data_IF_248041313963
#
_entry.id   IF_248041313963
#
_cell.length_a   1.000
_cell.length_b   1.000
_cell.length_c   1.000
_cell.angle_alpha   90.00
_cell.angle_beta   90.00
_cell.angle_gamma   90.00
#
_symmetry.space_group_name_H-M   'P 1'
#
loop_
_entity.id
_entity.type
_entity.pdbx_description
1 polymer ?
#
# COMPACT_ATOMS: atom_id res chain seq x y z
N UNK A 1 33.60 7.84 -15.51
CA UNK A 1 33.00 8.50 -14.36
C UNK A 1 32.13 7.15 -13.42
N UNK A 2 32.41 6.81 -12.42
CA UNK A 2 31.73 6.36 -11.56
C UNK A 2 30.56 6.74 -11.36
N UNK A 3 29.79 6.49 -11.61
CA UNK A 3 28.04 7.03 -11.28
C UNK A 3 27.75 6.78 -9.92
N UNK A 4 27.93 7.35 -9.42
CA UNK A 4 27.66 7.57 -7.78
C UNK A 4 26.47 6.90 -7.32
N UNK A 5 26.23 5.69 -6.61
CA UNK A 5 24.78 5.05 -6.69
C UNK A 5 24.04 5.86 -5.66
N UNK A 6 24.38 7.08 -4.97
CA UNK A 6 23.19 7.47 -4.58
C UNK A 6 22.23 8.46 -5.45
N UNK A 7 22.46 8.91 -6.56
CA UNK A 7 21.98 9.54 -7.41
C UNK A 7 20.51 9.32 -7.93
N UNK A 8 20.51 7.90 -7.85
CA UNK A 8 19.24 7.26 -8.09
C UNK A 8 18.07 7.67 -6.99
N UNK A 9 18.61 8.18 -5.89
CA UNK A 9 17.56 8.83 -4.75
C UNK A 9 17.16 10.15 -4.82
N UNK A 10 17.61 10.68 -5.87
CA UNK A 10 17.50 11.78 -6.26
C UNK A 10 16.24 12.17 -6.65
N UNK A 11 15.31 13.45 -6.58
CA UNK A 11 13.93 13.63 -6.70
C UNK A 11 14.49 14.48 -8.02
N UNK A 12 14.60 14.14 -8.98
CA UNK A 12 14.31 15.40 -10.62
C UNK A 12 13.21 16.10 -10.94
N UNK A 13 13.19 16.91 -11.38
CA UNK A 13 11.96 17.37 -11.86
C UNK A 13 11.92 17.19 -13.33
N UNK A 14 11.01 16.21 -13.94
CA UNK A 14 10.79 16.27 -15.53
C UNK A 14 10.13 16.72 -16.21
N UNK A 15 10.15 18.04 -16.39
CA UNK A 15 9.02 18.53 -16.96
C UNK A 15 8.68 20.14 -16.39
N UNK A 16 7.76 21.46 -17.20
CA UNK A 16 7.75 22.69 -17.07
C UNK A 16 7.29 22.53 -15.18
N UNK A 17 7.49 23.75 -14.97
CA UNK A 17 7.15 24.08 -13.92
C UNK A 17 5.85 24.46 -13.50
N UNK A 18 4.87 23.48 -13.12
CA UNK A 18 3.33 24.13 -12.51
C UNK A 18 3.26 24.72 -11.25
N UNK A 19 3.49 26.09 -10.76
CA UNK A 19 2.80 26.26 -9.60
C UNK A 19 1.93 26.56 -9.68
N UNK A 20 0.98 25.82 -8.05
CA UNK A 20 -0.11 26.58 -7.67
C UNK A 20 -0.02 27.49 -6.32
N UNK A 21 0.21 28.63 -6.27
CA UNK A 21 0.62 29.26 -5.50
C UNK A 21 1.52 29.04 -4.47
N UNK A 22 1.55 28.29 -3.38
CA UNK A 22 3.15 28.23 -2.68
C UNK A 22 3.25 26.77 -2.91
N UNK A 23 2.73 26.17 -3.76
CA UNK A 23 2.88 24.15 -3.88
C UNK A 23 3.34 24.03 -5.58
N UNK A 24 4.42 23.23 -5.20
CA UNK A 24 4.96 22.94 -6.40
C UNK A 24 4.65 21.95 -6.74
N UNK A 25 3.34 21.50 -8.26
CA UNK A 25 3.27 20.28 -8.57
C UNK A 25 3.69 20.23 -9.83
N UNK A 26 5.10 19.98 -10.00
CA UNK A 26 5.68 19.83 -10.79
C UNK A 26 5.80 18.44 -11.17
N UNK A 27 6.18 17.82 -11.96
CA UNK A 27 6.27 16.10 -12.66
C UNK A 27 7.46 15.90 -12.50
N UNK A 28 7.80 15.05 -11.18
CA UNK A 28 8.80 14.58 -10.80
C UNK A 28 9.14 13.40 -11.37
N UNK A 29 10.69 12.58 -11.36
CA UNK A 29 10.91 11.34 -11.58
C UNK A 29 9.86 10.26 -10.83
N UNK A 30 9.68 11.02 -9.78
CA UNK A 30 8.74 9.87 -8.68
C UNK A 30 7.57 9.43 -9.30
N UNK A 31 6.63 10.45 -9.47
CA UNK A 31 5.73 10.87 -10.41
C UNK A 31 5.87 9.69 -11.63
N UNK A 32 6.58 9.70 -12.40
CA UNK A 32 6.55 9.29 -13.27
C UNK A 32 6.83 7.33 -13.21
N UNK A 33 7.25 6.82 -12.20
CA UNK A 33 7.79 5.38 -11.61
C UNK A 33 6.70 5.03 -11.30
N UNK A 34 5.78 6.41 -10.82
CA UNK A 34 4.72 5.84 -10.15
C UNK A 34 3.35 5.41 -11.44
N UNK A 35 3.44 6.41 -12.26
CA UNK A 35 2.36 5.85 -13.74
C UNK A 35 2.68 4.46 -14.50
N UNK A 36 4.20 4.51 -14.41
CA UNK A 36 4.81 3.24 -14.70
C UNK A 36 4.54 1.95 -14.33
N UNK A 37 4.27 2.16 -12.93
CA UNK A 37 3.97 1.31 -11.98
C UNK A 37 2.82 0.56 -12.16
N UNK A 38 1.59 1.78 -11.71
CA UNK A 38 0.04 1.94 -12.37
C UNK A 38 -0.04 1.32 -14.08
N UNK A 39 0.50 1.60 -14.64
CA UNK A 39 0.23 0.86 -16.38
C UNK A 39 0.92 -0.48 -16.52
N UNK A 40 1.93 -0.73 -15.86
CA UNK A 40 2.58 -2.02 -15.48
C UNK A 40 1.12 -3.10 -14.87
N UNK A 41 0.71 -2.72 -13.76
CA UNK A 41 -0.25 -3.52 -13.33
C UNK A 41 -1.33 -3.83 -14.24
N UNK A 42 -1.84 -2.20 -14.78
CA UNK A 42 -3.21 -2.61 -15.87
C UNK A 42 -2.85 -4.05 -16.87
N UNK A 43 -1.79 -3.80 -17.32
CA UNK A 43 -0.93 -4.24 -18.64
C UNK A 43 -1.00 -6.21 -18.14
N UNK A 44 -0.36 -5.84 -17.05
CA UNK A 44 -0.23 -7.36 -16.58
C UNK A 44 -1.80 -7.91 -16.07
N UNK A 45 -1.99 -7.18 -15.22
CA UNK A 45 -3.36 -7.66 -15.11
C UNK A 45 -4.81 -8.12 -16.54
N UNK A 46 -4.71 -7.11 -17.49
CA UNK A 46 -5.28 -7.27 -18.44
C UNK A 46 -4.79 -8.57 -19.26
N UNK A 47 -3.38 -8.65 -19.63
CA UNK A 47 -3.34 -9.91 -19.95
C UNK A 47 -3.26 -10.90 -19.63
N UNK A 48 -3.20 -11.12 -18.41
CA UNK A 48 -3.30 -12.02 -17.60
C UNK A 48 -5.30 -12.89 -17.76
N UNK A 49 -5.74 -11.59 -17.44
CA UNK A 49 -7.63 -11.80 -17.37
C UNK A 49 -7.79 -12.53 -18.55
N UNK A 50 -6.99 -11.86 -20.03
CA UNK A 50 -7.63 -11.66 -21.35
C UNK A 50 -7.14 -13.45 -21.97
N UNK A 51 -6.35 -14.46 -21.22
CA UNK A 51 -5.68 -15.96 -22.04
C UNK A 51 -6.60 -16.52 -20.85
N UNK A 52 -7.68 -17.37 -20.85
CA UNK A 52 -8.62 -18.58 -20.23
C UNK A 52 -7.59 -19.74 -20.75
N UNK A 53 -6.73 -20.06 -20.77
CA UNK A 53 -6.00 -20.97 -21.08
C UNK A 53 -5.88 -21.86 -19.80
N UNK A 54 -6.05 -23.14 -20.11
CA UNK A 54 -5.90 -24.55 -19.05
C UNK A 54 -4.02 -24.85 -18.57
N UNK A 55 -3.54 -24.18 -19.48
CA UNK A 55 -1.74 -23.80 -19.40
C UNK A 55 -1.41 -23.03 -19.06
N UNK A 56 -1.75 -22.05 -17.89
CA UNK A 56 -1.45 -20.35 -17.52
C UNK A 56 -0.16 -20.05 -17.79
N UNK A 57 -0.32 -19.38 -18.52
CA UNK A 57 1.34 -18.11 -19.42
C UNK A 57 1.94 -17.49 -17.99
N UNK A 58 2.88 -17.33 -18.18
CA UNK A 58 3.73 -16.55 -17.27
C UNK A 58 2.75 -15.59 -16.54
N UNK A 59 2.70 -14.72 -17.27
CA UNK A 59 2.09 -13.48 -16.95
C UNK A 59 0.41 -13.66 -15.86
N UNK A 60 -0.53 -14.45 -16.38
CA UNK A 60 -1.55 -15.26 -16.07
C UNK A 60 -0.75 -15.69 -14.58
N UNK A 61 0.04 -16.90 -14.45
CA UNK A 61 0.22 -17.56 -13.27
C UNK A 61 0.71 -16.01 -12.26
N UNK A 62 1.34 -15.17 -12.50
CA UNK A 62 1.62 -13.98 -11.77
C UNK A 62 0.15 -13.63 -11.13
N UNK A 63 -0.61 -13.18 -12.31
CA UNK A 63 -1.77 -12.17 -11.67
C UNK A 63 -2.53 -13.55 -10.52
N UNK A 64 -3.14 -14.69 -11.26
CA UNK A 64 -3.54 -15.90 -10.08
C UNK A 64 -2.48 -15.91 -9.24
N UNK A 65 -1.46 -16.09 -8.82
CA UNK A 65 -1.08 -16.09 -7.72
C UNK A 65 -1.11 -15.43 -6.82
N UNK A 66 -1.06 -14.22 -7.35
CA UNK A 66 -1.04 -12.82 -6.43
C UNK A 66 -2.50 -12.34 -6.05
N UNK A 67 -3.42 -12.83 -6.97
CA UNK A 67 -4.64 -13.08 -6.67
C UNK A 67 -5.32 -14.06 -5.61
N UNK A 68 -4.80 -15.78 -5.59
CA UNK A 68 -5.04 -16.38 -4.58
C UNK A 68 -4.48 -15.77 -3.31
N UNK A 69 -2.81 -15.54 -3.68
CA UNK A 69 -2.45 -14.87 -2.39
C UNK A 69 -2.66 -14.27 -1.45
N UNK A 70 -3.41 -12.74 -2.24
CA UNK A 70 -4.33 -11.47 -1.70
C UNK A 70 -5.69 -12.32 -0.83
N UNK A 71 -6.32 -13.47 -1.93
CA UNK A 71 -7.85 -13.59 -1.37
C UNK A 71 -7.62 -14.63 0.05
N UNK A 72 -6.62 -15.53 -0.11
CA UNK A 72 -6.14 -16.61 1.06
C UNK A 72 -5.85 -15.65 2.57
N UNK A 73 -5.12 -14.38 2.17
CA UNK A 73 -4.34 -13.79 3.23
C UNK A 73 -5.55 -12.93 3.85
N UNK A 74 -6.64 -12.40 3.13
CA UNK A 74 -7.88 -11.37 4.01
C UNK A 74 -8.62 -12.68 4.00
N UNK A 75 -9.33 -13.89 3.99
CA UNK A 75 -9.93 -14.92 4.48
C UNK A 75 -9.34 -15.02 5.56
N UNK A 76 -8.02 -15.77 5.78
CA UNK A 76 -7.43 -16.27 6.86
C UNK A 76 -7.26 -15.28 8.34
N UNK A 77 -7.16 -13.72 7.76
CA UNK A 77 -7.06 -12.39 8.82
C UNK A 77 -8.26 -12.22 9.38
N UNK A 78 -9.36 -11.80 8.23
CA UNK A 78 -10.41 -11.26 8.31
C UNK A 78 -11.54 -11.46 7.95
N UNK A 79 -11.65 -13.31 7.72
CA UNK A 79 -12.67 -13.80 6.85
C UNK A 79 -13.79 -13.42 5.94
N UNK A 80 -14.80 -14.18 5.91
CA UNK A 80 -15.45 -14.02 4.85
C UNK A 80 -16.19 -12.50 4.94
N UNK A 81 -16.15 -11.99 6.19
CA UNK A 81 -16.79 -10.42 6.05
C UNK A 81 -15.88 -9.45 5.18
N UNK A 82 -14.59 -9.49 5.18
CA UNK A 82 -13.51 -8.78 4.30
C UNK A 82 -13.42 -9.05 2.72
N UNK A 83 -14.67 -9.75 2.19
CA UNK A 83 -14.94 -9.65 0.89
C UNK A 83 -14.82 -8.90 -0.17
N UNK A 84 -15.78 -7.48 0.32
CA UNK A 84 -16.37 -6.47 -0.18
C UNK A 84 -14.72 -5.50 -0.36
N UNK A 85 -13.70 -5.37 0.32
CA UNK A 85 -12.80 -4.69 0.35
C UNK A 85 -11.85 -5.13 -0.03
N UNK A 86 -11.77 -6.81 -1.13
CA UNK A 86 -10.56 -7.47 -1.23
C UNK A 86 -10.06 -6.35 -2.56
N UNK A 87 -10.96 -5.77 -3.43
CA UNK A 87 -10.76 -5.17 -4.43
C UNK A 87 -9.50 -3.89 -4.32
N UNK A 88 -9.69 -3.03 -2.96
CA UNK A 88 -8.76 -2.11 -2.76
C UNK A 88 -7.57 -3.25 -2.08
N UNK A 89 -7.32 -4.12 -1.30
CA UNK A 89 -6.58 -4.31 -0.60
C UNK A 89 -5.60 -5.12 -1.89
N UNK A 90 -6.14 -5.85 -2.81
CA UNK A 90 -5.64 -6.04 -3.85
C UNK A 90 -5.14 -5.26 -4.56
N UNK A 91 -5.69 -4.18 -5.38
CA UNK A 91 -4.97 -3.03 -5.81
C UNK A 91 -3.75 -2.44 -5.03
N UNK A 92 -3.63 -1.98 -4.24
CA UNK A 92 -2.98 -1.45 -2.69
C UNK A 92 -1.81 -2.54 -2.93
N UNK A 93 -2.20 -3.94 -2.95
CA UNK A 93 -0.88 -4.83 -2.34
C UNK A 93 -0.08 -4.38 -3.86
N UNK A 94 -0.80 -5.13 -5.31
CA UNK A 94 -0.11 -4.50 -6.42
C UNK A 94 0.47 -3.17 -6.42
N UNK A 95 0.20 -2.50 -6.20
CA UNK A 95 1.04 -1.03 -6.58
C UNK A 95 1.77 -1.19 -6.08
N UNK A 96 2.13 -1.32 -4.14
CA UNK A 96 3.13 -1.07 -3.53
C UNK A 96 4.47 -2.41 -4.35
N UNK A 97 3.75 -3.41 -4.86
CA UNK A 97 4.55 -4.48 -4.97
C UNK A 97 5.33 -3.77 -6.30
N UNK A 98 5.03 -4.00 -7.42
CA UNK A 98 5.32 -3.08 -8.55
C UNK A 98 6.18 -1.72 -8.76
N UNK A 99 6.44 -1.00 -7.31
CA UNK A 99 6.42 -0.09 -6.73
C UNK A 99 7.98 -0.31 -6.39
N UNK A 100 8.45 -1.59 -5.52
CA UNK A 100 9.24 -2.15 -5.17
C UNK A 100 9.81 -3.30 -6.10
N UNK A 101 9.40 -3.72 -7.12
CA UNK A 101 10.11 -4.29 -8.20
C UNK A 101 11.21 -3.35 -9.02
N UNK A 102 10.44 -2.57 -9.37
CA UNK A 102 10.89 -1.37 -10.39
C UNK A 102 12.03 -0.75 -9.30
N UNK A 103 11.99 -0.78 -8.09
CA UNK A 103 13.16 0.42 -7.10
C UNK A 103 14.28 -1.28 -7.06
N UNK A 104 13.74 -2.49 -7.31
CA UNK A 104 15.61 -3.40 -7.24
C UNK A 104 15.74 -3.09 -8.48
N UNK A 105 15.59 -2.48 -9.50
CA UNK A 105 16.41 -2.33 -10.98
C UNK A 105 17.35 -1.36 -10.70
N UNK A 106 18.50 -1.92 -11.55
CA UNK A 106 19.80 -1.02 -10.76
C UNK A 106 19.11 0.93 -11.53
N UNK A 107 19.69 1.72 -11.13
CA UNK A 107 19.39 3.15 -12.07
C UNK A 107 18.21 3.24 -12.24
N UNK A 108 16.88 2.80 -11.51
CA UNK A 108 15.82 2.87 -11.58
C UNK A 108 15.26 3.87 -10.00
N UNK A 109 14.40 4.65 -9.86
CA UNK A 109 13.90 5.66 -9.06
C UNK A 109 12.92 4.50 -8.10
N UNK A 110 13.69 4.10 -6.96
CA UNK A 110 12.77 3.37 -5.76
C UNK A 110 11.73 4.47 -4.87
N UNK A 111 10.33 4.54 -5.81
CA UNK A 111 9.45 5.51 -5.45
C UNK A 111 9.23 4.80 -3.65
N UNK A 112 9.13 3.92 -2.87
CA UNK A 112 8.76 3.47 -2.11
C UNK A 112 9.76 4.12 -0.42
N UNK A 113 11.29 4.04 -1.46
CA UNK A 113 12.42 4.77 -0.86
C UNK A 113 12.13 5.99 0.12
N UNK A 114 11.34 7.03 -0.80
CA UNK A 114 10.80 8.51 -0.04
C UNK A 114 9.57 8.70 1.07
N UNK A 115 10.19 8.94 1.97
CA UNK A 115 9.46 8.89 3.61
C UNK A 115 7.84 9.51 3.37
N UNK A 116 7.62 10.57 2.26
CA UNK A 116 6.68 11.36 1.83
C UNK A 116 5.67 10.57 1.11
N UNK A 117 6.17 9.49 0.60
CA UNK A 117 5.11 9.00 -0.46
C UNK A 117 4.92 7.94 0.09
N UNK A 118 5.56 6.86 1.14
CA UNK A 118 5.04 5.87 1.91
C UNK A 118 4.17 6.51 3.11
N UNK A 119 4.21 8.03 3.70
CA UNK A 119 3.42 8.21 4.50
C UNK A 119 2.23 9.01 3.96
N UNK A 120 2.18 9.54 2.91
CA UNK A 120 0.67 9.76 2.21
C UNK A 120 -0.04 8.71 1.78
N UNK A 121 1.23 7.77 1.26
CA UNK A 121 0.00 6.08 1.26
C UNK A 121 -0.74 5.72 2.48
N UNK A 122 0.20 5.67 3.73
CA UNK A 122 -0.41 5.31 4.89
C UNK A 122 -1.22 5.73 5.37
N UNK A 123 -0.91 7.29 5.28
CA UNK A 123 -2.65 8.56 5.61
C UNK A 123 -3.21 8.49 5.04
N UNK A 124 -3.69 7.64 3.59
CA UNK A 124 -4.60 7.78 2.96
C UNK A 124 -5.51 6.54 3.63
N UNK A 125 -4.57 5.33 3.55
CA UNK A 125 -4.91 4.28 3.93
C UNK A 125 -5.87 3.85 5.40
N UNK A 126 -5.44 4.50 6.08
CA UNK A 126 -5.54 5.34 7.40
C UNK A 126 -7.04 5.94 8.21
N UNK A 127 -7.04 6.91 6.93
CA UNK A 127 -8.25 7.72 6.79
C UNK A 127 -9.56 6.99 6.26
N UNK A 128 -8.82 6.28 5.00
CA UNK A 128 -9.65 5.74 4.88
C UNK A 128 -10.76 4.56 5.35
N UNK A 129 -9.33 3.83 6.67
CA UNK A 129 -10.36 2.54 7.21
C UNK A 129 -10.71 2.91 8.43
N UNK A 130 -10.66 4.81 9.13
CA UNK A 130 -10.94 5.13 9.98
C UNK A 130 -12.51 5.89 9.38
N UNK A 131 -12.94 6.25 8.42
CA UNK A 131 -14.02 6.05 7.89
C UNK A 131 -15.01 5.39 7.76
N UNK A 132 -14.40 4.33 7.29
CA UNK A 132 -15.68 2.88 6.90
C UNK A 132 -16.03 2.42 8.44
N UNK A 133 -14.76 2.54 9.23
CA UNK A 133 -15.18 2.53 10.61
C UNK A 133 -16.13 2.79 11.31
N UNK A 134 -15.81 4.34 10.98
CA UNK A 134 -16.83 5.15 11.53
C UNK A 134 -18.64 5.67 11.29
N UNK A 135 -18.84 4.78 9.55
CA UNK A 135 -19.66 4.30 9.20
C UNK A 135 -20.64 3.16 9.15
N UNK A 136 -19.31 2.23 9.72
CA UNK A 136 -20.23 0.77 10.48
C UNK A 136 -20.15 0.38 11.62
N UNK A 137 -19.66 1.26 12.92
CA UNK A 137 -19.79 0.94 14.23
C UNK A 137 -20.22 2.57 15.02
N UNK A 138 -20.55 3.56 13.91
CA UNK A 138 -20.58 5.02 14.94
C UNK A 138 -19.41 5.31 15.73
N UNK A 139 -19.61 5.83 16.84
CA UNK A 139 -19.45 6.08 17.94
C UNK A 139 -18.55 4.84 18.92
N UNK A 140 -19.08 3.63 18.28
CA UNK A 140 -18.93 2.60 19.26
C UNK A 140 -17.56 2.30 18.53
N UNK A 141 -16.93 2.64 17.29
CA UNK A 141 -15.64 2.03 17.00
C UNK A 141 -14.83 3.00 17.98
N UNK A 142 -14.72 3.99 18.41
CA UNK A 142 -13.83 4.61 19.23
C UNK A 142 -13.40 3.19 20.62
N UNK A 143 -14.33 2.60 20.97
CA UNK A 143 -14.55 1.67 22.03
C UNK A 143 -13.70 0.52 21.90
N UNK A 144 -13.53 0.45 20.24
CA UNK A 144 -12.22 -0.38 19.68
C UNK A 144 -10.76 -0.21 20.59
N UNK A 145 -10.58 1.53 20.51
CA UNK A 145 -9.42 1.52 20.57
C UNK A 145 -9.24 1.93 22.27
N UNK A 146 -10.08 1.68 22.89
CA UNK A 146 -10.10 1.71 24.27
C UNK A 146 -10.77 0.51 25.09
N UNK A 147 -9.89 0.20 25.50
CA UNK A 147 -9.75 -1.43 26.72
C UNK A 147 -10.74 -1.47 27.76
N UNK A 148 -11.88 -2.04 27.57
CA UNK A 148 -12.53 -1.78 28.70
C UNK A 148 -12.03 -2.11 30.31
N UNK A 149 -11.76 -0.85 31.33
CA UNK A 149 -11.63 -0.87 32.39
C UNK A 149 -10.20 -0.08 32.83
N UNK A 150 -9.73 0.99 31.41
CA UNK A 150 -8.42 1.85 32.25
C UNK A 150 -8.99 3.01 32.23
N UNK A 151 -8.44 3.77 32.91
CA UNK A 151 -8.69 5.09 32.99
C UNK A 151 -8.02 6.03 31.81
N UNK A 152 -9.02 7.26 31.86
CA UNK A 152 -9.19 7.72 30.68
C UNK A 152 -7.49 8.65 30.23
N UNK A 153 -7.34 8.98 31.60
CA UNK A 153 -5.60 9.58 31.35
C UNK A 153 -4.32 8.36 30.83
N UNK A 154 -4.69 7.29 30.54
CA UNK A 154 -3.57 6.35 30.13
C UNK A 154 -4.02 6.11 28.61
N UNK A 155 -4.84 6.60 28.67
CA UNK A 155 -5.71 6.24 26.90
C UNK A 155 -4.60 6.67 25.48
N UNK A 156 -3.89 7.85 25.68
CA UNK A 156 -2.70 7.73 24.84
C UNK A 156 -1.56 7.20 24.46
N UNK A 157 -1.62 7.17 25.67
CA UNK A 157 0.13 5.52 26.02
C UNK A 157 -0.49 4.30 25.74
N UNK A 158 -1.36 3.92 25.98
CA UNK A 158 -1.81 2.75 25.44
C UNK A 158 -2.55 2.37 24.28
N UNK A 159 -2.90 3.09 23.50
CA UNK A 159 -3.11 3.17 21.99
C UNK A 159 -1.96 3.37 21.41
N UNK A 160 -0.49 3.84 21.74
CA UNK A 160 0.90 4.09 21.33
C UNK A 160 1.64 2.86 21.53
N UNK A 161 1.28 1.87 22.47
CA UNK A 161 1.65 0.66 23.35
C UNK A 161 0.97 -0.33 22.45
N UNK A 162 -0.19 -0.28 21.92
CA UNK A 162 -0.73 -1.21 21.66
C UNK A 162 -0.09 -0.99 20.16
N UNK A 163 0.23 0.17 19.30
CA UNK A 163 0.26 0.31 17.95
C UNK A 163 1.43 -0.36 17.86
N UNK A 164 3.12 -0.15 18.73
CA UNK A 164 4.09 -0.74 18.92
C UNK A 164 4.45 -1.90 19.19
N UNK A 165 3.64 -2.15 19.72
CA UNK A 165 3.76 -4.05 20.32
C UNK A 165 3.28 -5.19 19.47
N UNK A 166 4.21 -5.92 19.24
CA UNK A 166 3.64 -6.96 18.59
C UNK A 166 2.38 -7.98 19.33
N UNK A 167 1.61 -8.03 18.58
CA UNK A 167 0.45 -8.97 19.47
C UNK A 167 0.66 -10.09 19.80
N UNK A 168 0.47 -10.62 21.21
CA UNK A 168 0.90 -11.99 21.84
C UNK A 168 0.65 -13.17 21.22
N UNK A 169 -0.27 -12.79 20.09
CA UNK A 169 -1.25 -14.02 19.31
C UNK A 169 -0.14 -14.83 18.75
N UNK A 170 1.00 -14.11 19.05
CA UNK A 170 2.10 -15.35 17.36
C UNK A 170 2.95 -15.92 17.86
N UNK A 171 2.34 -16.31 19.41
CA UNK A 171 4.06 -17.26 20.32
C UNK A 171 3.15 -18.58 20.99
N UNK A 172 1.77 -18.54 20.31
CA UNK A 172 1.23 -20.13 20.98
C UNK A 172 0.34 -20.93 19.50
N UNK A 173 1.49 -21.76 19.17
CA UNK A 173 0.14 -22.75 18.16
C UNK A 173 1.54 -23.86 18.07
#
# INVERSE_FOLDING_TARGET
MAANPMNQFNVYRIGPEIKLGNVDISFTNASLFMVISTIAILIVLNLGAKKKSLIPDKLQLLAELSYSFVSKMISDTAGTKAKPYFSFIFSLFMFVLFCNMFGMIPYSFTVTSHIIVTFVLAAFIFIGVTIIGFIKHGLGYLKLFVPSGVPMVLLPLIVCLLYTSPSPRDGTS
#
